data_IF_319342760619
#
_entry.id   IF_319342760619
#
_cell.length_a   1.000
_cell.length_b   1.000
_cell.length_c   1.000
_cell.angle_alpha   90.00
_cell.angle_beta   90.00
_cell.angle_gamma   90.00
#
_symmetry.space_group_name_H-M   'P 1'
#
loop_
_entity.id
_entity.type
_entity.pdbx_description
1 polymer ?
#
# COMPACT_ATOMS: atom_id res chain seq x y z
N UNK A 1 53.23 4.52 -9.66
CA UNK A 1 52.81 4.03 -9.25
C UNK A 1 50.80 3.86 -10.05
N UNK A 2 50.41 3.47 -10.46
CA UNK A 2 49.15 3.27 -11.15
C UNK A 2 47.97 3.37 -10.12
N UNK A 3 47.01 4.55 -10.29
CA UNK A 3 46.10 4.88 -9.97
C UNK A 3 44.64 4.71 -10.33
N UNK A 4 44.52 3.35 -9.75
CA UNK A 4 42.91 2.18 -9.99
C UNK A 4 42.09 3.43 -10.59
N UNK A 5 41.46 3.86 -11.35
CA UNK A 5 40.04 4.46 -11.25
C UNK A 5 39.27 3.88 -10.37
N UNK A 6 38.62 3.86 -9.43
CA UNK A 6 37.18 3.61 -8.79
C UNK A 6 36.22 3.91 -9.83
N UNK A 7 35.88 2.40 -10.18
CA UNK A 7 34.53 2.91 -10.75
C UNK A 7 33.57 3.66 -10.07
N UNK A 8 32.58 4.32 -10.47
CA UNK A 8 31.82 4.53 -9.58
C UNK A 8 30.47 3.98 -9.62
N UNK A 9 29.82 3.46 -8.27
CA UNK A 9 29.12 2.74 -8.33
C UNK A 9 27.64 3.03 -8.64
N UNK A 10 27.24 2.34 -9.99
CA UNK A 10 25.82 3.60 -10.73
C UNK A 10 24.85 3.54 -9.71
N UNK A 11 23.68 4.37 -9.36
CA UNK A 11 22.81 4.44 -8.46
C UNK A 11 21.18 3.74 -9.66
N UNK A 12 20.56 2.82 -8.78
CA UNK A 12 19.86 1.80 -9.56
C UNK A 12 18.63 2.84 -10.00
N UNK A 13 18.49 4.31 -9.27
CA UNK A 13 17.46 4.83 -9.81
C UNK A 13 17.96 6.09 -11.15
N UNK A 14 19.15 5.76 -11.32
CA UNK A 14 19.65 6.96 -12.55
C UNK A 14 19.45 6.07 -13.97
N UNK A 15 19.17 4.62 -13.98
CA UNK A 15 18.98 3.61 -14.79
C UNK A 15 17.21 3.26 -15.89
N UNK A 16 16.72 4.10 -15.01
CA UNK A 16 15.28 4.25 -15.53
C UNK A 16 14.58 2.67 -16.42
N UNK A 17 14.78 1.65 -15.93
CA UNK A 17 14.35 0.21 -16.60
C UNK A 17 13.54 0.28 -16.34
N UNK A 18 12.33 -0.37 -17.63
CA UNK A 18 11.41 -0.35 -17.67
C UNK A 18 11.06 -2.12 -17.57
N UNK A 19 10.17 -2.77 -16.56
CA UNK A 19 9.73 -4.30 -17.37
C UNK A 19 9.76 -4.35 -18.18
N UNK A 20 9.77 -5.47 -18.85
CA UNK A 20 9.62 -6.02 -20.25
C UNK A 20 8.42 -7.30 -20.16
N UNK A 21 7.65 -7.06 -20.75
CA UNK A 21 6.15 -8.02 -20.39
C UNK A 21 6.33 -9.19 -21.25
N UNK A 22 7.25 -9.69 -21.86
CA UNK A 22 8.26 -10.93 -22.69
C UNK A 22 8.28 -11.54 -21.37
N UNK A 23 9.10 -11.06 -20.28
CA UNK A 23 9.85 -12.21 -18.80
C UNK A 23 8.71 -12.33 -18.40
N UNK A 24 7.68 -12.20 -18.30
CA UNK A 24 5.97 -12.73 -17.53
C UNK A 24 5.80 -14.08 -18.46
N UNK A 25 5.80 -14.53 -19.59
CA UNK A 25 5.82 -15.45 -20.61
C UNK A 25 6.80 -16.48 -20.37
N UNK A 26 8.37 -15.75 -20.66
CA UNK A 26 9.41 -16.23 -20.67
C UNK A 26 9.67 -17.34 -18.91
N UNK A 27 9.71 -16.41 -17.90
CA UNK A 27 10.51 -16.40 -16.49
C UNK A 27 9.43 -16.12 -15.59
N UNK A 28 8.02 -15.87 -15.87
CA UNK A 28 7.29 -16.28 -15.00
C UNK A 28 7.16 -14.80 -14.21
N UNK A 29 7.50 -13.82 -14.55
CA UNK A 29 7.77 -12.54 -13.75
C UNK A 29 6.65 -11.53 -14.34
N UNK A 30 6.53 -10.67 -12.74
CA UNK A 30 5.72 -9.70 -12.97
C UNK A 30 6.28 -8.63 -12.43
N UNK A 31 6.16 -7.35 -12.70
CA UNK A 31 6.16 -6.10 -12.03
C UNK A 31 5.12 -5.76 -10.68
N UNK A 32 6.23 -5.17 -9.80
CA UNK A 32 5.26 -4.78 -8.43
C UNK A 32 5.50 -3.57 -7.85
N UNK A 33 5.15 -2.78 -8.36
CA UNK A 33 5.97 -0.96 -8.03
C UNK A 33 7.24 -1.37 -8.44
N UNK A 34 8.76 -0.82 -7.75
CA UNK A 34 9.86 -0.91 -8.76
C UNK A 34 10.76 -1.98 -8.03
N UNK A 35 9.62 -3.29 -8.10
CA UNK A 35 10.99 -4.61 -8.11
C UNK A 35 9.59 -5.29 -9.17
N UNK A 36 10.44 -7.03 -9.24
CA UNK A 36 10.17 -7.92 -10.14
C UNK A 36 9.76 -9.22 -9.36
N UNK A 37 8.69 -9.66 -9.60
CA UNK A 37 7.91 -10.39 -8.50
C UNK A 37 7.91 -11.96 -9.32
N UNK A 38 8.46 -13.10 -8.85
CA UNK A 38 8.13 -14.14 -9.52
C UNK A 38 6.34 -14.69 -9.20
N UNK A 39 6.25 -15.02 -10.16
CA UNK A 39 4.75 -15.74 -10.05
C UNK A 39 4.34 -17.21 -9.52
N UNK A 40 5.57 -17.54 -9.63
CA UNK A 40 6.07 -19.56 -8.84
C UNK A 40 5.71 -19.45 -7.54
N UNK A 41 6.85 -18.54 -6.69
CA UNK A 41 7.33 -18.60 -5.79
C UNK A 41 7.18 -17.17 -4.78
N UNK A 42 6.66 -15.83 -5.57
CA UNK A 42 6.08 -15.06 -4.62
C UNK A 42 7.80 -14.00 -4.38
N UNK A 43 8.77 -14.33 -4.63
CA UNK A 43 10.15 -14.17 -4.08
C UNK A 43 10.63 -12.75 -5.15
N UNK A 44 10.94 -11.56 -4.67
CA UNK A 44 11.27 -10.21 -5.30
C UNK A 44 12.81 -10.36 -5.96
N UNK A 45 12.64 -9.70 -6.73
CA UNK A 45 14.08 -9.07 -7.58
C UNK A 45 14.17 -7.53 -7.55
N UNK A 46 14.98 -6.89 -7.22
CA UNK A 46 15.34 -5.47 -6.80
C UNK A 46 15.32 -4.80 -8.07
N UNK A 47 15.96 -5.65 -9.64
CA UNK A 47 16.31 -4.85 -10.40
C UNK A 47 15.61 -5.50 -11.60
N UNK A 48 14.93 -4.93 -12.54
CA UNK A 48 14.67 -5.33 -13.90
C UNK A 48 15.89 -5.77 -15.07
N UNK A 49 16.60 -7.20 -14.66
CA UNK A 49 17.28 -7.34 -15.56
C UNK A 49 17.33 -8.34 -15.87
N UNK A 50 17.04 -9.12 -16.89
CA UNK A 50 16.60 -10.37 -17.96
C UNK A 50 17.28 -11.40 -17.30
N UNK A 51 18.59 -11.19 -16.74
CA UNK A 51 19.87 -11.97 -16.38
C UNK A 51 19.35 -12.22 -14.96
N UNK A 52 18.61 -11.52 -14.07
CA UNK A 52 18.37 -11.74 -12.80
C UNK A 52 17.27 -12.72 -12.94
N UNK A 53 16.22 -12.51 -13.80
CA UNK A 53 14.89 -13.30 -13.87
C UNK A 53 15.08 -14.47 -14.22
N UNK A 54 15.71 -14.41 -15.14
CA UNK A 54 16.27 -15.84 -15.92
C UNK A 54 17.33 -16.82 -15.31
N UNK A 55 18.25 -16.15 -14.19
CA UNK A 55 19.18 -16.85 -13.34
C UNK A 55 18.07 -17.66 -12.23
N UNK A 56 17.31 -16.60 -11.26
CA UNK A 56 16.06 -16.92 -10.90
C UNK A 56 15.40 -18.40 -11.27
N UNK A 57 14.69 -18.21 -12.43
CA UNK A 57 13.86 -19.25 -13.16
C UNK A 57 14.44 -20.41 -12.90
N UNK A 58 15.97 -20.27 -14.09
CA UNK A 58 16.88 -21.36 -14.10
C UNK A 58 16.95 -22.27 -12.67
N UNK A 59 17.24 -21.69 -11.48
CA UNK A 59 17.77 -22.50 -10.36
C UNK A 59 17.24 -22.82 -9.51
N UNK A 60 15.91 -22.04 -9.24
CA UNK A 60 14.37 -22.28 -8.51
C UNK A 60 13.47 -23.15 -8.90
N UNK A 61 13.30 -23.23 -10.79
CA UNK A 61 12.00 -23.37 -11.07
C UNK A 61 12.38 -24.23 -12.93
N UNK A 62 13.70 -24.73 -12.59
CA UNK A 62 14.44 -25.43 -13.86
C UNK A 62 13.46 -26.48 -14.70
N UNK A 63 12.42 -27.13 -13.58
CA UNK A 63 11.84 -28.38 -14.26
C UNK A 63 10.18 -27.74 -14.32
N UNK A 64 9.84 -26.40 -14.13
CA UNK A 64 9.11 -26.28 -14.19
C UNK A 64 8.02 -25.77 -15.27
N UNK A 65 6.83 -26.83 -15.69
CA UNK A 65 6.33 -26.72 -16.76
C UNK A 65 7.61 -27.32 -18.48
N UNK A 66 8.18 -28.28 -17.76
CA UNK A 66 8.96 -28.79 -18.86
C UNK A 66 7.83 -29.65 -19.44
N UNK A 67 6.84 -30.09 -19.39
CA UNK A 67 5.86 -31.05 -20.15
C UNK A 67 4.70 -30.58 -20.64
N UNK A 68 4.52 -29.02 -20.24
CA UNK A 68 3.99 -28.35 -20.80
C UNK A 68 4.18 -27.69 -22.32
N UNK A 69 3.22 -27.16 -23.22
CA UNK A 69 3.28 -26.74 -24.24
C UNK A 69 3.41 -25.19 -24.03
N UNK A 70 3.84 -24.28 -25.10
CA UNK A 70 3.77 -22.82 -25.25
C UNK A 70 2.48 -22.10 -25.03
N UNK A 71 1.49 -23.11 -25.19
CA UNK A 71 0.00 -22.22 -24.99
C UNK A 71 -0.28 -22.66 -23.50
N UNK A 72 -0.09 -23.72 -22.84
CA UNK A 72 -0.51 -24.15 -21.78
C UNK A 72 0.84 -23.40 -20.97
N UNK A 73 1.74 -23.25 -21.36
CA UNK A 73 2.69 -22.27 -20.26
C UNK A 73 1.86 -20.77 -20.21
N UNK A 74 1.67 -20.24 -21.19
CA UNK A 74 1.32 -18.57 -21.65
C UNK A 74 0.07 -18.65 -20.95
N UNK A 75 -1.03 -19.69 -20.93
CA UNK A 75 -2.52 -19.77 -19.99
C UNK A 75 -1.95 -19.97 -18.54
N UNK A 76 -1.03 -20.50 -18.44
CA UNK A 76 -0.84 -20.44 -16.73
C UNK A 76 0.16 -19.13 -16.43
N UNK A 77 1.06 -18.59 -16.99
CA UNK A 77 1.50 -17.17 -16.67
C UNK A 77 0.12 -15.83 -16.50
N UNK A 78 -0.83 -16.26 -17.56
CA UNK A 78 -1.73 -15.43 -17.50
C UNK A 78 -2.61 -15.86 -16.16
N UNK A 79 -2.51 -16.62 -16.32
CA UNK A 79 -3.90 -17.12 -14.53
C UNK A 79 -3.05 -16.72 -13.62
N UNK A 80 -1.53 -17.22 -13.23
CA UNK A 80 -0.74 -16.53 -12.43
C UNK A 80 -1.09 -14.81 -11.64
N UNK A 81 -0.77 -14.57 -13.07
CA UNK A 81 -0.78 -12.71 -13.65
C UNK A 81 -2.08 -12.11 -12.47
N UNK A 82 -3.34 -13.12 -13.01
CA UNK A 82 -4.52 -12.56 -13.04
C UNK A 82 -4.74 -12.70 -11.80
N UNK A 83 -4.44 -14.27 -10.63
CA UNK A 83 -4.79 -14.35 -9.38
C UNK A 83 -3.99 -13.22 -7.88
N UNK A 84 -2.57 -12.82 -8.64
CA UNK A 84 -1.48 -12.06 -8.06
C UNK A 84 -2.13 -10.30 -7.70
N UNK A 85 -2.92 -10.18 -9.37
CA UNK A 85 -3.74 -8.71 -9.10
C UNK A 85 -5.00 -8.45 -8.35
N UNK A 86 -5.85 -10.04 -8.78
CA UNK A 86 -6.81 -9.72 -7.81
C UNK A 86 -6.15 -10.07 -6.22
N UNK A 87 -5.61 -10.52 -5.80
CA UNK A 87 -5.01 -10.03 -3.99
C UNK A 87 -4.52 -8.99 -4.00
N UNK A 88 -3.46 -8.26 -5.02
CA UNK A 88 -3.44 -6.83 -4.29
C UNK A 88 -4.57 -6.25 -4.47
N UNK A 89 -5.59 -6.19 -5.23
CA UNK A 89 -6.84 -5.70 -5.31
C UNK A 89 -7.85 -5.90 -4.30
N UNK A 90 -7.63 -6.86 -3.41
CA UNK A 90 -7.92 -7.05 -2.16
C UNK A 90 -7.41 -6.31 -1.21
N UNK A 91 -6.25 -6.38 -1.03
CA UNK A 91 -5.16 -5.41 -0.13
C UNK A 91 -5.80 -3.59 0.11
N UNK A 92 -5.85 -3.50 -1.51
CA UNK A 92 -5.87 -2.13 -1.86
C UNK A 92 -6.73 -1.59 -1.20
N UNK A 93 -7.78 -2.36 -1.59
CA UNK A 93 -9.31 -2.10 -0.75
C UNK A 93 -9.55 -2.15 0.65
N UNK A 94 -8.81 -3.11 1.23
CA UNK A 94 -8.80 -2.78 2.39
C UNK A 94 -8.27 -1.75 3.28
N UNK A 95 -7.16 -1.72 2.88
CA UNK A 95 -6.26 -0.34 2.96
C UNK A 95 -6.53 1.16 2.69
N UNK A 96 -7.76 1.09 1.81
CA UNK A 96 -8.47 2.61 1.26
C UNK A 96 -9.59 2.67 2.42
N UNK A 97 -10.24 1.43 2.85
CA UNK A 97 -11.35 1.55 3.71
C UNK A 97 -10.75 2.07 4.93
N UNK A 98 -9.84 1.35 5.30
CA UNK A 98 -9.18 1.77 6.88
C UNK A 98 -8.97 3.02 6.87
N UNK A 99 -7.98 3.84 5.98
CA UNK A 99 -7.73 4.94 5.64
C UNK A 99 -9.04 6.10 5.75
N UNK A 100 -10.01 5.31 5.27
CA UNK A 100 -11.23 6.13 4.96
C UNK A 100 -11.66 6.68 6.33
N UNK A 101 -12.21 5.48 7.45
CA UNK A 101 -12.12 5.30 8.35
C UNK A 101 -11.35 6.18 9.55
N UNK A 102 -10.26 6.34 9.22
CA UNK A 102 -9.30 7.00 10.10
C UNK A 102 -9.63 8.54 9.98
N UNK A 103 -9.38 8.94 8.73
CA UNK A 103 -9.94 10.20 8.13
C UNK A 103 -11.15 10.90 8.41
N UNK A 104 -12.05 10.10 8.27
CA UNK A 104 -13.44 9.93 9.11
C UNK A 104 -13.65 10.28 10.57
N UNK A 105 -12.70 9.71 11.33
CA UNK A 105 -12.91 9.57 13.26
C UNK A 105 -11.48 10.90 13.57
N UNK A 106 -10.51 11.07 12.34
CA UNK A 106 -10.14 12.43 13.00
C UNK A 106 -11.20 13.46 12.57
N UNK A 107 -11.37 13.46 11.35
CA UNK A 107 -13.05 14.48 11.37
C UNK A 107 -14.07 14.61 12.41
N UNK A 108 -14.13 13.56 13.00
CA UNK A 108 -15.47 13.74 13.75
C UNK A 108 -14.75 13.96 15.69
N UNK A 109 -12.98 14.16 15.34
CA UNK A 109 -12.62 14.19 17.01
C UNK A 109 -12.07 15.74 16.73
N UNK A 110 -11.50 16.25 15.97
CA UNK A 110 -11.67 17.24 15.27
C UNK A 110 -13.03 18.57 16.07
N UNK A 111 -14.32 18.00 15.48
CA UNK A 111 -15.93 18.31 15.54
C UNK A 111 -15.92 18.60 16.80
N UNK A 112 -15.77 17.30 17.69
CA UNK A 112 -15.59 17.50 18.86
C UNK A 112 -15.01 17.99 19.95
N UNK A 113 -13.88 18.47 19.59
CA UNK A 113 -12.78 19.46 20.15
C UNK A 113 -13.36 20.57 20.11
N UNK A 114 -13.56 20.90 18.67
CA UNK A 114 -14.58 22.21 18.79
C UNK A 114 -15.21 22.76 18.89
N UNK A 115 -16.34 21.96 19.33
CA UNK A 115 -17.64 22.02 20.23
C UNK A 115 -17.18 22.19 21.98
N UNK A 116 -16.40 21.47 22.45
CA UNK A 116 -15.52 21.33 23.76
C UNK A 116 -16.65 19.86 24.23
N UNK A 117 -17.03 19.17 23.47
CA UNK A 117 -17.56 17.95 23.72
C UNK A 117 -17.14 16.90 24.65
N UNK A 118 -17.75 16.33 25.00
CA UNK A 118 -17.43 14.86 26.05
C UNK A 118 -16.79 14.04 25.17
N UNK A 119 -15.42 12.89 25.32
CA UNK A 119 -15.00 12.27 24.89
C UNK A 119 -16.44 10.73 24.95
N UNK A 120 -17.35 11.14 25.68
CA UNK A 120 -18.53 10.06 25.92
C UNK A 120 -19.50 10.36 24.90
N UNK A 121 -19.64 11.83 24.43
CA UNK A 121 -20.57 12.34 23.18
C UNK A 121 -20.10 11.35 22.29
N UNK A 122 -18.81 11.13 21.85
CA UNK A 122 -18.31 10.21 20.58
C UNK A 122 -18.56 8.86 20.66
N UNK A 123 -18.20 7.88 21.39
CA UNK A 123 -18.94 6.94 21.62
C UNK A 123 -20.54 6.73 21.49
N UNK A 124 -21.38 7.63 21.88
CA UNK A 124 -22.59 7.88 21.76
C UNK A 124 -23.29 8.32 19.95
N UNK A 125 -21.88 8.76 19.61
CA UNK A 125 -22.38 9.54 18.18
C UNK A 125 -22.20 8.34 17.48
N UNK A 126 -21.27 7.63 17.30
CA UNK A 126 -21.04 6.45 16.69
C UNK A 126 -22.27 5.65 16.90
N UNK A 127 -22.70 5.23 18.05
CA UNK A 127 -24.06 4.28 18.20
C UNK A 127 -25.05 4.81 17.44
N UNK A 128 -25.25 6.21 17.20
CA UNK A 128 -26.43 6.98 16.57
C UNK A 128 -26.45 6.46 15.12
N UNK A 129 -25.03 6.56 14.56
CA UNK A 129 -24.57 6.75 13.48
C UNK A 129 -24.82 5.55 12.61
N UNK A 130 -24.54 4.06 13.53
CA UNK A 130 -24.50 2.83 13.32
C UNK A 130 -26.31 2.80 13.41
N UNK A 131 -27.14 2.75 13.90
CA UNK A 131 -28.56 2.54 14.16
C UNK A 131 -28.78 3.18 13.37
N UNK A 132 -29.02 4.58 12.84
CA UNK A 132 -29.52 4.92 11.96
C UNK A 132 -29.14 4.57 10.40
N UNK A 133 -28.22 4.23 10.11
CA UNK A 133 -27.42 3.17 8.66
C UNK A 133 -28.15 1.71 9.04
N UNK A 134 -28.03 1.09 9.73
CA UNK A 134 -28.88 -0.17 9.77
C UNK A 134 -30.02 -0.29 9.41
N UNK A 135 -30.74 1.00 8.84
CA UNK A 135 -32.23 0.75 8.69
C UNK A 135 -32.33 1.70 7.69
N UNK A 136 -31.38 2.74 7.44
CA UNK A 136 -31.49 3.12 5.81
C UNK A 136 -30.62 3.20 4.97
N UNK A 137 -29.34 2.09 5.36
CA UNK A 137 -28.39 1.80 4.42
C UNK A 137 -27.75 0.65 4.51
N UNK A 138 -28.07 -0.62 5.26
CA UNK A 138 -27.36 -1.59 5.79
C UNK A 138 -26.33 -1.99 5.10
N UNK A 139 -26.12 -1.57 3.47
CA UNK A 139 -25.03 -2.07 2.79
C UNK A 139 -23.42 -1.34 3.43
N UNK A 140 -23.58 -0.26 3.93
CA UNK A 140 -22.73 0.60 3.99
C UNK A 140 -22.34 0.55 5.51
N UNK A 141 -23.16 -0.13 6.79
CA UNK A 141 -22.71 -0.59 8.08
C UNK A 141 -21.46 -0.38 8.45
N UNK A 142 -21.26 -1.91 7.85
CA UNK A 142 -19.53 -2.16 7.79
C UNK A 142 -18.62 -1.16 7.84
N UNK A 143 -18.91 0.18 7.03
CA UNK A 143 -17.66 1.00 7.16
C UNK A 143 -17.80 1.87 7.54
N UNK A 144 -19.24 2.31 8.82
CA UNK A 144 -19.21 3.15 9.52
C UNK A 144 -18.70 2.43 11.03
N UNK A 145 -19.15 1.07 11.13
CA UNK A 145 -18.73 0.95 12.28
C UNK A 145 -16.57 0.38 12.68
N UNK A 146 -16.78 0.07 11.28
CA UNK A 146 -15.24 0.78 11.43
C UNK A 146 -13.97 1.63 12.02
N UNK A 147 -14.92 2.68 11.49
CA UNK A 147 -14.73 3.78 12.18
C UNK A 147 -14.55 4.34 13.61
N UNK A 148 -12.94 4.22 14.43
CA UNK A 148 -13.20 3.96 15.20
C UNK A 148 -12.99 5.70 16.36
N UNK A 149 -14.31 5.62 17.19
CA UNK A 149 -14.60 6.61 18.05
C UNK A 149 -14.39 6.33 19.78
N UNK A 150 -13.80 5.58 20.05
CA UNK A 150 -13.50 4.98 21.12
C UNK A 150 -13.04 6.22 21.88
N UNK A 151 -13.32 6.31 23.45
CA UNK A 151 -12.25 8.06 24.53
C UNK A 151 -11.28 7.69 24.08
N UNK A 152 -10.64 6.53 23.79
CA UNK A 152 -8.93 6.49 24.39
C UNK A 152 -8.70 7.06 22.59
N UNK A 153 -9.23 6.58 21.75
CA UNK A 153 -8.81 7.06 20.00
C UNK A 153 -8.91 8.51 19.81
N UNK A 154 -10.24 9.08 20.42
CA UNK A 154 -10.70 10.28 20.49
C UNK A 154 -9.46 11.53 20.72
N UNK A 155 -8.92 11.03 22.53
CA UNK A 155 -7.99 11.89 22.79
C UNK A 155 -6.23 11.45 21.89
N UNK A 156 -6.29 10.51 21.61
CA UNK A 156 -5.07 10.36 20.31
C UNK A 156 -5.39 11.40 19.49
N UNK A 157 -6.20 11.46 18.81
CA UNK A 157 -6.42 12.05 17.51
C UNK A 157 -6.42 13.53 17.96
N UNK A 158 -6.85 14.30 18.91
CA UNK A 158 -6.95 15.50 19.31
C UNK A 158 -5.55 15.66 19.58
N UNK A 159 -4.62 14.57 20.41
CA UNK A 159 -3.66 15.32 20.61
C UNK A 159 -2.83 15.38 19.26
N UNK A 160 -2.77 14.55 18.25
CA UNK A 160 -2.00 14.50 16.71
C UNK A 160 -2.57 15.60 15.94
N UNK A 161 -3.62 16.40 16.20
CA UNK A 161 -4.41 17.16 15.77
C UNK A 161 -3.58 18.55 16.15
N UNK A 162 -3.46 18.82 17.84
CA UNK A 162 -2.86 19.80 18.68
C UNK A 162 -1.29 20.19 18.10
N UNK A 163 -0.51 18.89 18.08
CA UNK A 163 1.21 18.74 17.42
C UNK A 163 1.21 19.20 16.53
N UNK A 164 0.51 18.75 15.11
CA UNK A 164 0.14 19.14 13.84
C UNK A 164 0.14 20.42 14.00
N UNK A 165 -1.18 20.99 14.43
CA UNK A 165 -1.13 22.77 14.46
C UNK A 165 0.08 23.42 14.76
N UNK A 166 0.68 22.94 16.28
CA UNK A 166 1.74 23.98 16.49
C UNK A 166 2.75 23.86 15.55
N UNK A 167 3.36 22.36 15.20
CA UNK A 167 4.54 22.47 14.16
C UNK A 167 4.23 23.22 12.89
N UNK A 168 2.90 23.26 12.28
CA UNK A 168 2.51 24.32 11.31
C UNK A 168 2.44 25.97 11.62
N UNK A 169 2.33 25.92 12.86
CA UNK A 169 2.91 27.44 13.29
C UNK A 169 4.28 28.22 13.64
N UNK A 170 5.23 27.11 14.02
CA UNK A 170 6.34 27.39 13.81
C UNK A 170 7.04 27.05 12.31
N UNK A 171 6.88 26.85 11.66
CA UNK A 171 6.75 26.52 10.18
C UNK A 171 6.75 28.20 9.37
N UNK A 172 5.22 28.73 9.87
CA UNK A 172 4.99 29.54 9.73
C UNK A 172 5.82 30.67 10.16
N UNK A 173 6.22 30.87 11.43
CA UNK A 173 6.73 31.57 11.72
C UNK A 173 8.00 31.53 12.18
N UNK A 174 8.95 30.49 11.16
CA UNK A 174 10.16 30.63 11.25
C UNK A 174 10.41 31.18 9.51
N UNK A 175 9.25 31.62 9.28
CA UNK A 175 9.76 31.91 7.37
C UNK A 175 9.12 33.58 7.34
N UNK A 176 9.04 33.87 8.45
CA UNK A 176 8.85 35.11 8.86
C UNK A 176 10.06 36.02 9.25
N UNK A 177 11.15 35.19 9.62
CA UNK A 177 12.53 35.80 10.19
C UNK A 177 13.64 35.26 9.33
N UNK A 178 13.10 35.30 7.79
CA UNK A 178 14.70 35.22 7.33
C UNK A 178 13.37 36.65 5.81
#
# INVERSE_FOLDING_TARGET
MSCSKLSKKRKIEEECRVFNENWTEKYFFTDVGVKAACLICSETVAVFKEYNLKRHFQTKHANFGHNLSKQELQKRANGLTKRLKQQQNVFDKTSSLQRNATKASFILANKIAKQNKSFAEAEFIKDCMVDAVSIVCPEVKSKVEAISLSRRTIVRHIDAIAVNIHEQLLTASGFLLL
#
